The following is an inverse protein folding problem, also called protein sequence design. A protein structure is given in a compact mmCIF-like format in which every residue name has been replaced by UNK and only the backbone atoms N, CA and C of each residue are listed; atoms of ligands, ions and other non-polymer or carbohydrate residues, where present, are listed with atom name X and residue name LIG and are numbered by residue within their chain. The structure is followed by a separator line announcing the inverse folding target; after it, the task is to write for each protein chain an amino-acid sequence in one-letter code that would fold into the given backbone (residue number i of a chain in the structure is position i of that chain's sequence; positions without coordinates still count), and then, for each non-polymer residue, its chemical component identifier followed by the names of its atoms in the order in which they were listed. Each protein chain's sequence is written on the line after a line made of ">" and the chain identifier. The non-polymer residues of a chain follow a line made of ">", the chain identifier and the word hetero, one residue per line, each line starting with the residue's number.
data_IF_437762565396
#
_entry.id   IF_437762565396
#
_cell.length_a   1.000
_cell.length_b   1.000
_cell.length_c   1.000
_cell.angle_alpha   90.00
_cell.angle_beta   90.00
_cell.angle_gamma   90.00
#
_symmetry.space_group_name_H-M   'P 1'
#
loop_
_entity.id
_entity.type
_entity.pdbx_description
1 polymer ?
#
# COMPACT_ATOMS: atom_id res chain seq x y z
N UNK A 1 7.93 -12.74 -14.70
CA UNK A 1 8.14 -13.18 -13.21
C UNK A 1 7.93 -11.62 -12.09
N UNK A 2 7.68 -11.19 -10.75
CA UNK A 2 8.09 -10.33 -10.50
C UNK A 2 9.12 -9.61 -10.49
N UNK A 3 10.28 -10.38 -11.04
CA UNK A 3 11.56 -9.78 -10.99
C UNK A 3 11.26 -8.52 -12.21
N UNK A 4 10.84 -8.56 -13.46
CA UNK A 4 10.81 -8.20 -14.57
C UNK A 4 9.33 -7.16 -14.07
N UNK A 5 8.59 -6.94 -13.28
CA UNK A 5 7.75 -5.80 -13.42
C UNK A 5 8.65 -4.41 -12.40
N UNK A 6 9.47 -5.15 -11.31
CA UNK A 6 10.63 -4.63 -10.44
C UNK A 6 11.14 -4.03 -11.49
N UNK A 7 11.60 -4.40 -12.41
CA UNK A 7 13.36 -3.82 -13.33
C UNK A 7 12.53 -2.82 -14.37
N UNK A 8 11.66 -2.49 -14.88
CA UNK A 8 11.30 -1.40 -15.54
C UNK A 8 10.31 -0.44 -14.78
N UNK A 9 10.08 -0.63 -13.46
CA UNK A 9 9.62 0.43 -12.73
C UNK A 9 10.09 1.73 -11.93
N UNK A 10 9.81 2.75 -11.80
CA UNK A 10 10.01 3.86 -11.40
C UNK A 10 10.16 3.97 -10.16
N UNK A 11 10.90 3.06 -9.32
CA UNK A 11 11.21 2.78 -7.81
C UNK A 11 10.44 4.44 -7.02
N UNK A 12 11.24 5.79 -7.23
CA UNK A 12 10.82 6.77 -6.75
C UNK A 12 9.57 6.74 -6.94
N UNK A 13 8.84 6.70 -7.92
CA UNK A 13 7.42 6.76 -7.79
C UNK A 13 6.47 6.04 -6.99
N UNK A 14 6.51 4.52 -6.82
CA UNK A 14 6.38 3.42 -5.98
C UNK A 14 6.70 4.13 -4.30
N UNK A 15 7.92 4.84 -4.26
CA UNK A 15 8.31 5.09 -2.68
C UNK A 15 7.28 6.22 -2.35
N UNK A 16 7.39 6.92 -3.14
CA UNK A 16 6.60 8.53 -3.06
C UNK A 16 4.86 8.37 -3.04
N UNK A 17 4.50 7.11 -3.62
CA UNK A 17 2.60 6.85 -3.67
C UNK A 17 2.48 5.92 -2.05
N UNK A 18 3.51 5.03 -1.90
CA UNK A 18 3.23 4.08 -0.83
C UNK A 18 3.72 5.20 0.70
N UNK A 19 4.30 5.80 0.49
CA UNK A 19 4.24 6.83 1.67
C UNK A 19 2.92 7.34 1.82
N UNK A 20 2.65 8.27 0.54
CA UNK A 20 1.36 9.41 0.57
C UNK A 20 0.08 8.11 1.07
N UNK A 21 -0.08 6.91 0.99
CA UNK A 21 -0.84 5.87 0.96
C UNK A 21 -1.14 6.02 2.52
N UNK A 22 0.36 5.71 3.20
CA UNK A 22 0.61 5.03 4.59
C UNK A 22 0.21 6.36 5.52
N UNK A 23 0.65 7.88 5.05
CA UNK A 23 0.03 9.01 5.51
C UNK A 23 -1.22 9.02 5.64
N UNK A 24 -2.10 8.82 4.62
CA UNK A 24 -3.25 8.71 4.20
C UNK A 24 -3.82 7.84 5.38
N UNK A 25 -3.71 6.55 5.60
CA UNK A 25 -4.19 5.79 6.58
C UNK A 25 -4.18 6.10 7.85
N UNK A 26 -3.77 7.14 8.00
CA UNK A 26 -3.29 7.92 9.30
C UNK A 26 -4.50 9.03 9.97
N UNK A 27 -5.26 9.38 8.52
CA UNK A 27 -6.31 10.47 8.40
C UNK A 27 -7.70 9.66 8.30
N UNK A 28 -8.77 10.83 8.30
CA UNK A 28 -9.94 9.97 7.82
C UNK A 28 -10.27 10.58 6.57
N UNK A 29 -9.84 10.47 5.27
CA UNK A 29 -9.88 11.19 4.29
C UNK A 29 -10.22 9.69 3.58
N UNK A 30 -11.16 9.84 2.02
CA UNK A 30 -11.03 8.82 1.07
C UNK A 30 -10.07 8.24 0.34
N UNK A 31 -9.38 6.91 1.19
CA UNK A 31 -8.24 6.33 0.77
C UNK A 31 -7.91 5.61 -1.07
N UNK A 32 -9.31 5.58 -1.93
CA UNK A 32 -9.81 4.90 -2.93
C UNK A 32 -8.20 6.11 -3.74
N UNK A 33 -8.41 6.65 -3.86
CA UNK A 33 -7.63 8.10 -4.89
C UNK A 33 -5.79 7.52 -4.52
N UNK A 34 -5.52 7.67 -3.68
CA UNK A 34 -4.37 7.10 -3.30
C UNK A 34 -3.67 5.99 -3.03
N UNK A 35 -4.78 5.11 -3.22
CA UNK A 35 -4.54 3.32 -3.71
C UNK A 35 -4.32 3.48 -5.40
N UNK A 36 -5.01 4.47 -5.95
CA UNK A 36 -5.07 4.13 -7.52
C UNK A 36 -4.17 4.99 -8.18
N UNK A 37 -3.42 5.78 -7.24
CA UNK A 37 -1.62 6.47 -7.41
C UNK A 37 -1.08 5.30 -7.46
N UNK A 38 -1.26 4.26 -6.09
CA UNK A 38 0.08 3.09 -6.19
C UNK A 38 -0.12 2.11 -7.38
N UNK A 39 -1.43 2.02 -7.30
CA UNK A 39 -1.92 0.84 -8.59
C UNK A 39 -1.23 1.92 -10.27
N UNK A 40 -1.06 2.83 -10.33
CA UNK A 40 -0.76 3.81 -11.50
C UNK A 40 1.37 3.77 -11.26
N UNK A 41 1.36 3.44 -10.02
CA UNK A 41 2.86 4.23 -9.82
C UNK A 41 3.51 2.21 -9.61
N UNK A 42 2.66 1.76 -10.52
CA UNK A 42 3.20 -0.15 -10.77
C UNK A 42 3.24 -0.65 -9.23
N UNK A 43 3.28 -0.48 -8.28
CA UNK A 43 2.98 -1.03 -7.12
C UNK A 43 2.11 -2.29 -6.91
N UNK A 44 2.51 -3.77 -6.50
CA UNK A 44 1.87 -4.77 -6.35
C UNK A 44 0.99 -4.60 -5.02
N UNK A 45 -0.13 -5.37 -5.35
CA UNK A 45 -1.07 -5.69 -4.01
C UNK A 45 -0.55 -6.42 -2.58
N UNK A 46 0.37 -6.82 -2.71
CA UNK A 46 0.78 -7.08 -1.38
C UNK A 46 1.83 -5.36 -0.81
N UNK A 47 2.66 -4.91 -1.76
CA UNK A 47 3.33 -3.65 -1.04
C UNK A 47 1.91 -2.58 -0.60
N UNK A 48 0.66 -2.23 -1.47
CA UNK A 48 -0.30 -1.71 -1.07
C UNK A 48 -0.74 -2.04 0.53
N UNK A 49 -1.00 -3.19 0.92
CA UNK A 49 -1.84 -3.62 1.67
C UNK A 49 -0.44 -3.72 3.17
N UNK A 50 0.69 -3.80 2.80
CA UNK A 50 2.23 -3.51 3.55
C UNK A 50 1.61 -2.47 4.33
N UNK A 51 1.73 -1.51 3.07
CA UNK A 51 2.01 -0.10 3.88
C UNK A 51 0.36 0.09 4.78
N UNK A 52 -0.69 -0.43 4.38
CA UNK A 52 -1.89 0.16 4.78
C UNK A 52 -1.83 -0.91 6.61
N UNK A 53 -1.22 -1.88 6.11
CA UNK A 53 -0.65 -2.93 8.11
C UNK A 53 -0.33 -2.34 8.84
N UNK A 54 0.77 -1.05 8.25
CA UNK A 54 1.77 0.09 9.56
C UNK A 54 0.98 0.66 10.06
N UNK A 55 -0.60 0.94 9.63
CA UNK A 55 -1.18 2.04 10.64
C UNK A 55 -2.32 1.14 10.92
N UNK A 56 -2.74 0.54 10.39
CA UNK A 56 -4.17 -0.33 10.90
C UNK A 56 -3.73 -1.89 11.92
N UNK A 57 -2.79 -2.48 11.64
CA UNK A 57 -2.31 -3.25 12.06
C UNK A 57 -3.03 -4.60 11.24
N UNK A 58 -2.90 -6.04 11.87
CA UNK A 58 -3.10 -7.03 11.16
C UNK A 58 -4.45 -6.88 11.79
N UNK A 59 -5.56 -8.16 11.45
CA UNK A 59 -6.59 -8.71 11.55
C UNK A 59 -6.65 -9.47 12.35
N UNK A 60 -6.49 -10.05 13.61
CA UNK A 60 -6.94 -11.15 14.24
C UNK A 60 -8.04 -11.52 15.03
N UNK A 61 -8.69 -12.61 14.40
CA UNK A 61 -9.66 -13.39 14.83
C UNK A 61 -9.50 -13.24 16.95
N UNK A 62 -10.93 -12.61 16.47
CA UNK A 62 -11.41 -13.16 18.65
C UNK A 62 -11.13 -14.29 18.56
N UNK A 63 -10.50 -15.00 20.00
CA UNK A 63 -10.80 -16.16 20.62
C UNK A 63 -11.94 -15.92 21.06
N UNK A 64 -13.07 -16.62 20.92
CA UNK A 64 -14.40 -17.27 22.18
C UNK A 64 -13.62 -18.87 22.30
N UNK A 65 -13.98 -18.98 23.90
CA UNK A 65 -14.16 -19.83 24.91
C UNK A 65 -15.39 -20.29 25.61
#
# INVERSE_FOLDING_TARGET
>A
SMSDIRAGRDDEAVRVTLAALTEGCRSKENLVPLILDCVRGYCTLFEIRAAMEEVFGSYKEPVFF
#
